data_IF_615429643004
#
_entry.id   IF_615429643004
#
_cell.length_a   1.000
_cell.length_b   1.000
_cell.length_c   1.000
_cell.angle_alpha   90.00
_cell.angle_beta   90.00
_cell.angle_gamma   90.00
#
_symmetry.space_group_name_H-M   'P 1'
#
loop_
_entity.id
_entity.type
_entity.pdbx_description
1 polymer ?
#
# COMPACT_ATOMS: atom_id res chain seq x y z
N UNK A 1 -11.35 -30.73 15.33
CA UNK A 1 -11.52 -29.77 14.34
C UNK A 1 -10.40 -29.02 15.07
N UNK A 2 -9.22 -29.26 14.28
CA UNK A 2 -7.67 -28.68 14.41
C UNK A 2 -7.27 -28.22 12.98
N UNK A 3 -7.64 -28.44 11.83
CA UNK A 3 -7.67 -28.39 10.86
C UNK A 3 -7.67 -26.77 10.04
N UNK A 4 -8.87 -26.16 10.34
CA UNK A 4 -9.39 -24.86 9.64
C UNK A 4 -8.24 -24.36 10.45
N UNK A 5 -7.71 -23.76 11.78
CA UNK A 5 -6.86 -22.70 11.98
C UNK A 5 -5.66 -22.17 11.30
N UNK A 6 -4.92 -24.06 10.83
CA UNK A 6 -3.66 -23.88 10.20
C UNK A 6 -4.22 -23.61 8.57
N UNK A 7 -4.90 -23.93 8.14
CA UNK A 7 -5.68 -23.62 6.69
C UNK A 7 -5.81 -21.86 6.42
N UNK A 8 -6.67 -21.55 7.32
CA UNK A 8 -6.51 -20.03 7.50
C UNK A 8 -5.27 -18.93 7.39
N UNK A 9 -4.36 -19.79 8.43
CA UNK A 9 -2.77 -18.71 8.60
C UNK A 9 -2.08 -19.09 7.55
N UNK A 10 -2.52 -20.50 7.08
CA UNK A 10 -1.30 -20.75 5.56
C UNK A 10 -2.15 -19.85 4.38
N UNK A 11 -3.25 -18.86 4.19
CA UNK A 11 -3.94 -18.71 3.53
C UNK A 11 -3.63 -16.86 3.32
N UNK A 12 -3.50 -16.85 4.67
CA UNK A 12 -2.89 -14.79 5.23
C UNK A 12 -2.06 -15.04 4.81
N UNK A 13 -0.84 -16.09 5.53
CA UNK A 13 0.64 -15.98 5.63
C UNK A 13 1.00 -15.92 3.72
N UNK A 14 -0.30 -16.60 2.47
CA UNK A 14 -0.30 -16.59 0.85
C UNK A 14 -0.22 -14.97 0.63
N UNK A 15 -1.54 -14.27 1.37
CA UNK A 15 -2.00 -12.97 0.88
C UNK A 15 -0.50 -12.51 1.20
N UNK A 16 0.03 -12.33 2.75
CA UNK A 16 0.88 -11.34 2.55
C UNK A 16 2.35 -11.79 1.86
N UNK A 17 2.41 -12.96 1.83
CA UNK A 17 3.67 -13.05 0.43
C UNK A 17 3.66 -12.64 -0.58
N UNK A 18 1.70 -12.92 -1.54
CA UNK A 18 1.88 -12.27 -2.68
C UNK A 18 2.05 -10.87 -2.54
N UNK A 19 1.29 -9.89 -1.52
CA UNK A 19 1.39 -8.92 -1.23
C UNK A 19 2.43 -7.83 -0.94
N UNK A 20 3.74 -9.03 -0.61
CA UNK A 20 4.87 -8.52 -0.95
C UNK A 20 5.80 -8.45 -1.87
N UNK A 21 5.31 -9.59 -2.86
CA UNK A 21 5.46 -9.95 -4.00
C UNK A 21 5.10 -9.10 -5.09
N UNK A 22 4.07 -8.37 -5.12
CA UNK A 22 3.49 -7.37 -5.52
C UNK A 22 4.48 -6.23 -5.43
N UNK A 23 4.41 -6.08 -4.15
CA UNK A 23 5.00 -4.65 -3.92
C UNK A 23 6.74 -4.46 -3.99
N UNK A 24 7.12 -5.44 -4.08
CA UNK A 24 8.70 -5.95 -4.49
C UNK A 24 9.02 -6.06 -6.01
N UNK A 25 7.54 -6.77 -7.24
CA UNK A 25 7.68 -6.59 -8.50
C UNK A 25 8.62 -5.77 -9.29
N UNK A 26 9.77 -6.67 -10.39
CA UNK A 26 10.13 -5.69 -11.17
C UNK A 26 9.84 -5.23 -12.31
N UNK A 27 8.21 -5.98 -12.66
CA UNK A 27 7.66 -5.61 -13.95
C UNK A 27 7.52 -4.14 -14.53
N UNK A 28 8.00 -4.02 -15.41
CA UNK A 28 7.68 -2.61 -16.20
C UNK A 28 6.38 -2.64 -16.59
N UNK A 29 5.63 -1.64 -16.75
CA UNK A 29 4.31 -1.67 -17.25
C UNK A 29 3.61 -0.34 -16.40
N UNK A 30 2.31 0.57 -16.76
CA UNK A 30 1.71 1.74 -15.81
C UNK A 30 1.00 0.84 -14.68
N UNK A 31 0.88 -0.30 -15.66
CA UNK A 31 -0.49 -0.95 -14.22
C UNK A 31 0.36 -1.74 -13.55
N UNK A 32 1.25 -2.75 -13.68
CA UNK A 32 2.55 -3.25 -12.53
C UNK A 32 3.01 -2.27 -11.65
N UNK A 33 2.97 -0.46 -12.55
CA UNK A 33 3.55 -0.10 -11.50
C UNK A 33 2.43 0.85 -10.29
N UNK A 34 1.28 0.48 -10.87
CA UNK A 34 0.06 0.96 -9.85
C UNK A 34 -0.03 -0.26 -8.98
N UNK A 35 -0.12 -1.57 -9.45
CA UNK A 35 0.02 -2.86 -8.61
C UNK A 35 0.94 -2.43 -7.31
N UNK A 36 2.45 -2.18 -7.85
CA UNK A 36 3.16 -2.38 -6.52
C UNK A 36 2.67 -1.31 -5.77
N UNK A 37 2.35 -0.02 -6.10
CA UNK A 37 2.13 1.11 -5.31
C UNK A 37 0.76 0.85 -4.30
N UNK A 38 -0.33 0.19 -5.04
CA UNK A 38 -1.08 -0.17 -4.12
C UNK A 38 -0.73 -1.18 -3.32
N UNK A 39 -0.20 -2.03 -3.51
CA UNK A 39 0.06 -3.15 -2.41
C UNK A 39 1.44 -2.48 -1.82
N UNK A 40 2.28 -1.50 -1.75
CA UNK A 40 3.52 -0.75 -0.90
C UNK A 40 2.19 0.34 -0.23
N UNK A 41 1.54 0.76 -0.72
CA UNK A 41 0.49 1.77 0.15
C UNK A 41 -0.61 0.94 1.48
N UNK A 42 -0.53 -0.54 0.76
CA UNK A 42 -1.40 -1.43 1.79
C UNK A 42 -0.57 -1.57 3.02
N UNK A 43 0.57 -2.41 2.30
CA UNK A 43 1.61 -2.38 3.80
C UNK A 43 2.36 -1.34 4.50
N UNK A 44 2.11 -0.05 3.71
CA UNK A 44 2.81 1.13 4.72
C UNK A 44 1.54 1.77 5.33
N UNK A 45 0.45 1.67 4.92
CA UNK A 45 -0.30 2.72 5.53
C UNK A 45 -0.91 1.73 7.09
N UNK A 46 -1.76 2.71 7.54
CA UNK A 46 -2.40 2.04 8.96
C UNK A 46 -3.96 1.71 8.94
N UNK A 47 -4.20 0.98 7.57
CA UNK A 47 -5.27 0.46 7.10
C UNK A 47 -5.70 -0.65 8.40
N UNK A 48 -6.96 -0.82 9.06
CA UNK A 48 -7.57 -1.38 9.76
C UNK A 48 -7.36 -3.12 9.94
N UNK A 49 -7.34 -3.01 8.20
CA UNK A 49 -7.32 -4.90 7.90
C UNK A 49 -5.71 -5.24 7.84
N UNK A 50 -4.91 -4.59 7.65
CA UNK A 50 -3.40 -5.30 7.97
C UNK A 50 -2.70 -5.47 9.14
N UNK A 51 -3.41 -4.93 10.34
CA UNK A 51 -3.12 -5.21 11.76
C UNK A 51 -3.94 -6.85 11.64
N UNK A 52 -4.90 -6.82 11.54
CA UNK A 52 -6.26 -8.13 11.43
C UNK A 52 -5.37 -9.25 10.57
N UNK A 53 -5.06 -8.55 9.20
CA UNK A 53 -4.38 -9.71 8.45
C UNK A 53 -2.87 -10.33 9.35
N UNK A 54 -2.60 -10.10 10.16
CA UNK A 54 -0.96 -9.79 10.61
C UNK A 54 -1.31 -10.54 11.80
N UNK A 55 -2.43 -10.32 12.63
CA UNK A 55 -2.57 -11.17 13.18
C UNK A 55 -3.33 -12.62 13.23
N UNK A 56 -4.21 -13.00 12.05
CA UNK A 56 -4.45 -14.07 11.32
C UNK A 56 -3.38 -14.98 10.69
N UNK A 57 -2.39 -14.33 10.68
CA UNK A 57 -1.17 -14.98 9.90
C UNK A 57 -0.33 -15.29 11.60
N UNK A 58 -0.60 -14.58 12.69
CA UNK A 58 0.37 -15.22 13.85
C UNK A 58 1.95 -14.36 13.32
N UNK A 59 1.79 -13.00 12.75
CA UNK A 59 2.60 -12.12 11.98
C UNK A 59 2.85 -11.14 13.12
N UNK A 60 3.80 -10.39 13.16
CA UNK A 60 4.13 -9.00 13.83
C UNK A 60 3.65 -7.91 12.62
N UNK A 61 3.03 -6.71 12.84
CA UNK A 61 3.08 -6.31 11.89
C UNK A 61 3.83 -5.09 11.86
N UNK A 62 4.34 -5.12 12.97
CA UNK A 62 5.39 -3.81 13.11
C UNK A 62 6.73 -4.95 12.84
N UNK A 63 7.05 -5.53 12.75
CA UNK A 63 8.31 -6.94 11.93
C UNK A 63 8.06 -6.82 10.41
N UNK A 64 6.85 -6.68 9.84
CA UNK A 64 6.70 -7.18 8.20
C UNK A 64 7.28 -5.68 8.01
N UNK A 65 6.82 -4.15 8.46
CA UNK A 65 6.73 -3.11 8.32
C UNK A 65 8.40 -2.55 8.43
N UNK A 66 8.94 -2.92 9.32
CA UNK A 66 10.38 -2.57 9.73
C UNK A 66 11.10 -3.65 8.00
N UNK A 67 10.86 -4.64 8.02
CA UNK A 67 11.93 -5.77 6.80
C UNK A 67 11.11 -5.40 5.58
N UNK A 68 10.11 -4.80 5.31
CA UNK A 68 9.83 -3.91 4.15
C UNK A 68 10.20 -2.43 3.99
N UNK A 69 10.35 -1.81 4.78
CA UNK A 69 11.00 -0.60 4.87
C UNK A 69 12.78 -1.01 4.60
N UNK A 70 13.24 -2.06 4.98
CA UNK A 70 14.86 -2.19 4.67
C UNK A 70 15.10 -3.16 3.53
N UNK A 71 13.88 -3.02 2.54
CA UNK A 71 14.28 -3.22 0.77
C UNK A 71 14.56 -2.05 0.17
N UNK A 72 15.56 -1.80 -0.32
CA UNK A 72 15.88 -0.68 -1.35
C UNK A 72 15.17 -0.94 -2.27
N UNK A 73 14.61 0.33 -2.69
CA UNK A 73 13.94 0.96 -3.64
C UNK A 73 12.57 1.22 -3.58
N UNK A 74 11.50 0.40 -2.17
CA UNK A 74 10.30 0.57 -1.76
C UNK A 74 10.24 2.22 -1.56
N UNK A 75 10.79 2.56 0.01
CA UNK A 75 10.86 3.84 0.32
C UNK A 75 10.70 4.93 -0.45
N UNK A 76 11.48 4.80 -1.80
CA UNK A 76 11.85 5.61 -2.67
C UNK A 76 9.95 5.67 -3.52
N UNK A 77 10.00 4.87 -3.92
CA UNK A 77 8.64 4.12 -4.89
C UNK A 77 7.19 4.72 -3.56
N UNK A 78 7.39 5.07 -2.86
CA UNK A 78 6.36 5.61 -1.96
C UNK A 78 6.53 6.69 -2.07
N UNK A 79 7.55 7.05 -1.65
CA UNK A 79 7.59 8.96 -1.68
C UNK A 79 7.39 9.81 -3.17
N UNK A 80 7.35 9.15 -4.16
CA UNK A 80 7.11 9.25 -5.39
C UNK A 80 5.93 9.83 -5.44
N UNK A 81 4.89 9.18 -4.88
CA UNK A 81 3.55 9.30 -5.14
C UNK A 81 2.69 10.15 -4.52
N UNK A 82 3.08 10.35 -3.17
CA UNK A 82 2.69 11.42 -2.36
C UNK A 82 2.76 13.10 -2.82
N UNK A 83 4.10 13.00 -3.97
CA UNK A 83 4.08 14.66 -3.97
C UNK A 83 3.18 14.98 -5.19
N UNK A 84 2.42 14.08 -6.12
CA UNK A 84 0.96 14.08 -7.04
C UNK A 84 0.11 14.54 -6.76
N UNK A 85 -0.38 14.98 -4.93
CA UNK A 85 -1.72 15.52 -4.42
C UNK A 85 -1.51 16.83 -4.04
N UNK A 86 -0.94 17.44 -4.60
CA UNK A 86 -0.54 18.98 -4.01
C UNK A 86 -0.35 20.08 -5.41
N UNK A 87 -1.13 19.61 -6.57
CA UNK A 87 -1.67 20.74 -7.43
C UNK A 87 -3.26 20.32 -7.91
N UNK A 88 -4.31 20.77 -6.96
CA UNK A 88 -5.26 21.59 -7.41
C UNK A 88 -6.07 22.57 -6.07
N UNK A 89 -5.21 23.49 -5.71
CA UNK A 89 -6.10 24.48 -5.07
C UNK A 89 -6.82 25.44 -5.56
N UNK A 90 -7.92 25.08 -5.89
CA UNK A 90 -8.71 26.39 -6.71
C UNK A 90 -8.50 27.66 -6.90
N UNK A 91 -7.88 27.32 -8.21
CA UNK A 91 -7.97 29.40 -8.33
C UNK A 91 -9.05 29.06 -9.41
N UNK A 92 -9.84 30.27 -9.41
CA UNK A 92 -10.32 31.37 -10.66
C UNK A 92 -11.86 30.88 -10.28
N UNK A 93 -12.57 31.61 -9.49
CA UNK A 93 -13.69 32.01 -9.61
C UNK A 93 -14.10 33.59 -8.61
N UNK A 94 -13.12 34.75 -8.64
CA UNK A 94 -13.21 35.78 -8.01
C UNK A 94 -12.83 36.62 -9.02
N UNK A 95 -12.50 36.92 -10.37
CA UNK A 95 -12.95 37.84 -11.22
C UNK A 95 -14.39 37.42 -12.58
N UNK A 96 -15.61 38.08 -12.73
CA UNK A 96 -15.42 39.75 -12.68
C UNK A 96 -16.79 39.73 -12.42
N UNK A 97 -16.88 41.17 -11.63
CA UNK A 97 -18.05 41.44 -11.42
C UNK A 97 -18.04 42.51 -12.21
N UNK A 98 -19.17 43.11 -12.98
CA UNK A 98 -19.76 44.57 -13.48
C UNK A 98 -20.53 44.21 -14.69
N UNK A 99 -21.32 44.32 -15.05
CA UNK A 99 -22.05 45.15 -15.90
C UNK A 99 -23.50 44.34 -16.63
N UNK A 100 -24.50 44.86 -16.30
CA UNK A 100 -25.70 45.47 -16.53
C UNK A 100 -26.57 46.15 -15.82
#
# INVERSE_FOLDING_TARGET
MQNDEKHDRQLWCAVLGQAITDATTTRTGKDAQRDQHAAIQWLLTDTIDFPIVCTLAGVDPEAVRERFMRIPGVVEKFQGTQRDRRGSTTQDLTELGVFS
#
